data_IF_879516788279
#
_entry.id   IF_879516788279
#
_cell.length_a   1.000
_cell.length_b   1.000
_cell.length_c   1.000
_cell.angle_alpha   90.00
_cell.angle_beta   90.00
_cell.angle_gamma   90.00
#
_symmetry.space_group_name_H-M   'P 1'
#
loop_
_entity.id
_entity.type
_entity.pdbx_description
1 polymer ?
#
# COMPACT_ATOMS: atom_id res chain seq x y z
N UNK A 1 -31.97 -71.29 11.84
CA UNK A 1 -32.00 -69.99 12.51
C UNK A 1 -30.64 -68.76 13.02
N UNK A 2 -31.24 -68.20 12.42
CA UNK A 2 -30.51 -67.32 12.84
C UNK A 2 -28.94 -66.94 11.97
N UNK A 3 -28.87 -66.36 10.88
CA UNK A 3 -28.28 -64.82 10.48
C UNK A 3 -27.18 -64.33 10.50
N UNK A 4 -26.44 -64.25 9.88
CA UNK A 4 -25.20 -63.14 10.04
C UNK A 4 -25.41 -61.66 9.96
N UNK A 5 -24.42 -60.98 10.28
CA UNK A 5 -23.54 -59.73 9.48
C UNK A 5 -22.70 -59.58 10.09
N UNK A 6 -21.49 -59.06 9.46
CA UNK A 6 -20.05 -58.78 9.54
C UNK A 6 -20.53 -56.83 9.84
N UNK A 7 -20.27 -56.28 10.58
CA UNK A 7 -20.28 -54.80 10.40
C UNK A 7 -18.85 -53.96 10.96
N UNK A 8 -17.98 -54.26 9.55
CA UNK A 8 -17.05 -53.25 9.75
C UNK A 8 -17.03 -51.55 10.59
N UNK A 9 -17.02 -51.35 11.51
CA UNK A 9 -16.70 -50.05 12.22
C UNK A 9 -14.75 -49.46 12.42
N UNK A 10 -13.94 -48.63 12.45
CA UNK A 10 -14.49 -47.43 12.28
C UNK A 10 -13.42 -46.73 11.48
N UNK A 11 -13.45 -45.96 10.39
CA UNK A 11 -12.12 -45.03 10.06
C UNK A 11 -11.27 -44.40 11.37
N UNK A 12 -10.55 -44.22 11.77
CA UNK A 12 -9.75 -43.04 12.65
C UNK A 12 -9.44 -42.05 11.55
N UNK A 13 -10.10 -41.57 11.74
CA UNK A 13 -10.11 -39.85 10.89
C UNK A 13 -8.42 -38.99 11.85
N UNK A 14 -8.23 -38.76 11.43
CA UNK A 14 -6.83 -37.86 11.95
C UNK A 14 -8.02 -36.56 11.74
N UNK A 15 -7.88 -35.99 13.12
CA UNK A 15 -8.48 -34.38 13.21
C UNK A 15 -6.90 -33.97 12.62
N UNK A 16 -7.07 -33.01 11.22
CA UNK A 16 -6.31 -32.00 10.65
C UNK A 16 -7.04 -30.64 10.71
N UNK A 17 -6.37 -30.40 12.52
CA UNK A 17 -6.57 -28.64 12.89
C UNK A 17 -5.87 -28.09 12.09
N UNK A 18 -6.42 -28.15 10.95
CA UNK A 18 -5.80 -27.03 9.73
C UNK A 18 -7.00 -25.50 10.23
N UNK A 19 -6.27 -24.81 11.80
CA UNK A 19 -6.69 -23.47 12.14
C UNK A 19 -6.38 -22.54 11.34
N UNK A 20 -6.85 -22.64 9.36
CA UNK A 20 -5.91 -21.64 8.61
C UNK A 20 -6.48 -20.35 9.50
N UNK A 21 -5.43 -19.57 9.81
CA UNK A 21 -4.79 -18.53 10.48
C UNK A 21 -5.60 -17.77 9.52
N UNK A 22 -7.01 -16.81 9.38
CA UNK A 22 -7.49 -16.29 8.42
C UNK A 22 -6.65 -14.84 8.77
N UNK A 23 -5.86 -14.10 8.09
CA UNK A 23 -4.95 -12.68 8.33
C UNK A 23 -6.19 -12.26 7.87
N UNK A 24 -6.49 -11.58 8.89
CA UNK A 24 -7.74 -10.23 8.53
C UNK A 24 -6.98 -9.47 7.40
N UNK A 25 -7.53 -9.90 6.73
CA UNK A 25 -7.15 -8.73 4.76
C UNK A 25 -7.83 -7.74 5.62
N UNK A 26 -7.67 -6.77 6.45
CA UNK A 26 -7.69 -5.04 6.49
C UNK A 26 -8.24 -4.75 5.54
N UNK A 27 -8.76 -4.72 4.62
CA UNK A 27 -9.33 -3.56 3.42
C UNK A 27 -8.40 -2.20 3.81
N UNK A 28 -7.82 -1.44 3.72
CA UNK A 28 -7.32 -0.37 3.46
C UNK A 28 -8.72 -0.03 3.42
N UNK A 29 -9.41 1.16 3.91
CA UNK A 29 -10.25 2.03 3.75
C UNK A 29 -9.46 3.30 3.12
N UNK A 30 -9.43 3.61 2.19
CA UNK A 30 -8.65 4.23 1.23
C UNK A 30 -9.46 6.00 1.30
N UNK A 31 -10.54 5.83 1.70
CA UNK A 31 -11.95 6.62 2.03
C UNK A 31 -12.03 7.06 4.01
N UNK A 32 -11.36 6.35 4.45
CA UNK A 32 -11.41 7.01 5.93
C UNK A 32 -11.07 8.23 6.40
N UNK A 33 -11.45 9.19 7.25
CA UNK A 33 -10.91 10.05 8.37
C UNK A 33 -9.86 9.60 8.74
N UNK A 34 -8.47 10.50 8.78
CA UNK A 34 -7.25 10.72 9.48
C UNK A 34 -7.38 10.06 10.51
N UNK A 35 -7.36 8.97 10.95
CA UNK A 35 -7.28 8.35 12.24
C UNK A 35 -6.07 9.53 12.97
N UNK A 36 -6.46 9.50 14.18
CA UNK A 36 -6.21 10.64 15.24
C UNK A 36 -5.22 9.90 16.23
N UNK A 37 -5.20 8.35 16.04
CA UNK A 37 -4.29 7.56 17.26
C UNK A 37 -2.91 7.91 16.89
N UNK A 38 -2.38 8.33 18.13
CA UNK A 38 -0.87 8.83 18.32
C UNK A 38 0.26 7.96 17.34
N UNK A 39 0.36 6.65 17.44
CA UNK A 39 0.87 6.02 17.14
C UNK A 39 0.87 6.24 15.41
N UNK A 40 -0.54 5.77 14.80
CA UNK A 40 -0.37 5.88 13.03
C UNK A 40 0.12 6.86 12.49
N UNK A 41 0.30 8.25 13.48
CA UNK A 41 0.80 9.95 12.95
C UNK A 41 2.04 9.67 13.35
N UNK A 42 2.75 8.63 14.12
CA UNK A 42 4.04 9.19 14.27
C UNK A 42 4.44 7.80 13.20
N UNK A 43 3.96 6.92 13.01
CA UNK A 43 4.25 5.75 12.34
C UNK A 43 4.67 6.54 10.71
N UNK A 44 3.38 6.98 10.46
CA UNK A 44 3.41 8.17 9.13
C UNK A 44 4.43 9.01 8.89
N UNK A 45 4.44 9.63 9.83
CA UNK A 45 5.76 10.50 9.88
C UNK A 45 7.43 9.77 9.66
N UNK A 46 7.44 8.61 10.04
CA UNK A 46 8.40 7.94 10.32
C UNK A 46 8.78 7.17 8.42
N UNK A 47 7.73 6.98 7.91
CA UNK A 47 7.73 6.51 6.69
C UNK A 47 7.58 6.99 5.41
N UNK A 48 7.19 8.41 5.65
CA UNK A 48 6.87 10.36 5.00
C UNK A 48 8.46 10.58 4.75
N UNK A 49 8.75 11.09 6.29
CA UNK A 49 10.37 11.42 6.91
C UNK A 49 10.29 13.51 6.66
N UNK A 50 8.74 13.71 6.22
CA UNK A 50 8.84 14.79 6.27
C UNK A 50 7.09 15.59 5.85
N UNK A 51 7.05 16.68 6.26
CA UNK A 51 5.58 17.00 7.00
C UNK A 51 4.91 16.97 5.23
N UNK A 52 3.33 17.15 5.43
CA UNK A 52 2.33 16.82 4.81
C UNK A 52 2.21 18.59 4.62
N UNK A 53 2.26 19.05 3.52
CA UNK A 53 2.37 20.68 3.03
C UNK A 53 1.63 21.02 2.41
N UNK A 54 1.41 20.47 1.44
CA UNK A 54 0.49 20.85 -0.23
C UNK A 54 -0.88 20.38 -0.02
N UNK A 55 -1.79 20.81 -0.67
CA UNK A 55 -2.81 20.01 -1.41
C UNK A 55 -2.19 19.30 -2.69
N UNK A 56 -2.84 18.86 -3.50
CA UNK A 56 -3.00 18.21 -5.05
C UNK A 56 -2.92 19.75 -5.24
N UNK A 57 -4.03 20.78 -5.09
CA UNK A 57 -3.70 21.97 -6.25
C UNK A 57 -2.49 22.65 -5.96
N UNK A 58 -1.98 22.94 -4.53
CA UNK A 58 -0.65 23.83 -4.61
C UNK A 58 0.46 23.22 -4.70
N UNK A 59 0.05 21.81 -4.86
CA UNK A 59 1.47 21.05 -5.27
C UNK A 59 1.96 20.99 -6.69
N UNK A 60 0.54 20.97 -7.18
CA UNK A 60 0.81 21.04 -9.01
C UNK A 60 1.05 22.46 -9.39
N UNK A 61 0.79 23.64 -8.76
CA UNK A 61 0.99 24.68 -8.95
C UNK A 61 1.99 25.59 -8.57
N UNK A 62 3.10 24.88 -7.75
CA UNK A 62 4.30 25.11 -7.15
C UNK A 62 5.34 24.30 -8.19
N UNK A 63 4.82 23.12 -8.60
CA UNK A 63 5.65 22.59 -9.36
C UNK A 63 5.29 22.76 -11.19
N UNK A 64 4.74 24.01 -10.92
CA UNK A 64 4.35 24.45 -12.48
C UNK A 64 3.93 23.82 -13.56
N UNK A 65 3.36 22.74 -13.17
CA UNK A 65 2.63 21.86 -14.08
C UNK A 65 0.95 22.19 -13.94
N UNK A 66 -0.19 21.98 -14.99
CA UNK A 66 -1.12 22.09 -14.85
C UNK A 66 -1.88 20.70 -14.09
N UNK A 67 -3.37 21.38 -13.36
CA UNK A 67 -3.34 20.14 -12.93
C UNK A 67 -4.34 19.11 -13.41
N UNK A 68 -4.52 19.21 -14.42
CA UNK A 68 -4.95 18.17 -15.46
C UNK A 68 -3.83 16.76 -16.00
N UNK A 69 -2.53 17.34 -15.76
CA UNK A 69 -1.45 16.59 -16.39
C UNK A 69 -0.83 16.22 -14.87
N UNK A 70 -0.84 16.58 -13.78
CA UNK A 70 -0.39 16.17 -12.84
C UNK A 70 -1.38 15.58 -11.90
N UNK A 71 -2.73 15.60 -12.48
CA UNK A 71 -3.84 14.47 -11.60
C UNK A 71 -4.01 13.08 -12.97
N UNK A 72 -3.04 13.35 -14.22
CA UNK A 72 -3.03 11.89 -14.76
C UNK A 72 -1.62 11.25 -14.41
N UNK A 73 -0.73 12.23 -14.04
CA UNK A 73 0.20 11.20 -13.48
C UNK A 73 0.10 10.48 -11.76
N UNK A 74 -0.50 11.53 -11.03
CA UNK A 74 -1.00 10.51 -9.70
C UNK A 74 -2.09 9.62 -10.04
N UNK A 75 -3.17 9.70 -11.00
CA UNK A 75 -3.99 8.52 -11.26
C UNK A 75 -2.24 7.28 -11.40
N UNK A 76 -2.04 7.91 -12.35
CA UNK A 76 -0.63 6.93 -12.89
C UNK A 76 -0.45 5.45 -12.12
N UNK A 77 0.18 6.83 -10.92
CA UNK A 77 0.99 6.02 -9.76
C UNK A 77 0.28 5.61 -8.81
N UNK A 78 -0.93 5.77 -9.20
CA UNK A 78 -1.98 4.52 -7.89
C UNK A 78 -2.18 5.88 -6.60
N UNK A 79 -2.23 6.83 -7.13
CA UNK A 79 -2.11 7.65 -5.70
C UNK A 79 -4.13 7.71 -5.05
N UNK A 80 -4.13 7.87 -4.78
CA UNK A 80 -5.75 8.35 -4.26
C UNK A 80 -6.43 9.48 -4.35
N UNK A 81 -8.04 9.80 -4.74
CA UNK A 81 -8.46 10.81 -5.00
C UNK A 81 -8.47 11.37 -3.09
N UNK A 82 -7.85 12.33 -2.90
CA UNK A 82 -7.34 13.07 -1.53
C UNK A 82 -8.24 14.21 -1.70
N UNK A 83 -8.82 14.79 -3.00
CA UNK A 83 -9.51 16.24 -2.56
C UNK A 83 -8.44 17.16 -2.53
N UNK A 84 -8.73 18.32 -1.85
CA UNK A 84 -8.03 19.34 -1.80
C UNK A 84 -7.17 19.27 -0.10
N UNK A 85 -7.55 17.63 0.42
CA UNK A 85 -6.56 17.71 2.13
C UNK A 85 -5.01 17.71 1.76
N UNK A 86 -4.42 18.48 2.38
CA UNK A 86 -2.72 18.42 2.68
C UNK A 86 -2.40 17.17 2.51
N UNK A 87 -1.68 16.27 1.38
CA UNK A 87 -1.15 15.35 1.77
C UNK A 87 -0.07 14.64 0.84
N UNK A 88 0.71 16.08 0.40
CA UNK A 88 1.97 16.20 -0.35
C UNK A 88 2.88 17.00 0.18
N UNK A 89 4.41 16.22 -0.15
CA UNK A 89 5.34 16.66 0.57
C UNK A 89 6.47 17.35 -0.77
N UNK A 90 7.22 18.19 0.28
CA UNK A 90 8.13 19.03 -1.12
C UNK A 90 8.69 17.71 -2.10
N UNK A 91 8.85 16.60 -1.83
CA UNK A 91 9.21 15.66 -2.36
C UNK A 91 8.04 15.26 -3.69
N UNK A 92 7.10 14.60 -3.63
CA UNK A 92 6.18 14.67 -4.50
C UNK A 92 6.00 16.55 -5.53
N UNK A 93 6.17 17.57 -5.14
CA UNK A 93 6.34 19.05 -5.95
C UNK A 93 7.59 18.64 -6.92
N UNK A 94 8.73 18.15 -6.53
CA UNK A 94 9.81 18.04 -7.06
C UNK A 94 9.83 16.91 -8.13
N UNK A 95 9.30 15.62 -7.30
CA UNK A 95 9.20 14.67 -8.72
C UNK A 95 7.96 15.28 -9.65
N UNK A 96 6.89 15.56 -9.25
CA UNK A 96 6.04 16.36 -10.40
C UNK A 96 7.07 17.38 -11.21
N UNK A 97 7.66 18.02 -10.89
CA UNK A 97 8.22 19.18 -11.51
C UNK A 97 9.23 18.57 -12.56
N UNK A 98 10.01 18.20 -12.10
CA UNK A 98 11.25 16.97 -12.91
C UNK A 98 10.55 16.25 -13.72
N UNK A 99 9.22 15.21 -13.66
CA UNK A 99 8.94 14.39 -14.74
C UNK A 99 8.28 15.07 -15.90
N UNK A 100 7.24 16.66 -15.07
CA UNK A 100 7.21 17.23 -16.53
C UNK A 100 7.97 18.44 -17.15
N UNK A 101 9.22 18.71 -16.60
CA UNK A 101 10.68 19.14 -17.19
C UNK A 101 10.78 17.58 -18.22
N UNK A 102 11.37 16.72 -18.14
CA UNK A 102 11.39 15.77 -19.00
C UNK A 102 10.57 15.88 -20.29
N UNK A 103 9.22 15.88 -20.72
CA UNK A 103 7.99 15.79 -21.36
C UNK A 103 8.00 17.15 -22.18
N UNK A 104 8.39 18.49 -21.54
CA UNK A 104 8.21 19.83 -21.82
C UNK A 104 9.60 19.84 -22.52
N UNK A 105 10.94 19.38 -22.51
CA UNK A 105 12.25 19.17 -22.59
C UNK A 105 12.09 17.91 -24.15
N UNK A 106 10.69 17.27 -24.57
CA UNK A 106 10.41 16.04 -25.51
C UNK A 106 11.57 15.44 -25.14
N UNK A 107 12.26 15.13 -24.15
CA UNK A 107 13.20 13.73 -23.53
C UNK A 107 11.94 12.58 -23.82
N UNK A 108 11.17 13.01 -23.01
CA UNK A 108 9.56 11.62 -23.25
C UNK A 108 8.48 12.32 -23.72
N UNK A 109 8.00 11.62 -24.41
CA UNK A 109 6.59 11.90 -24.77
C UNK A 109 5.50 11.88 -23.53
N UNK A 110 4.67 12.41 -23.74
CA UNK A 110 3.66 12.42 -22.34
C UNK A 110 3.14 10.88 -22.60
N UNK A 111 2.60 10.13 -23.23
CA UNK A 111 2.04 8.89 -23.64
C UNK A 111 2.82 8.11 -22.43
N UNK A 112 4.61 7.83 -22.77
CA UNK A 112 5.29 7.21 -22.21
C UNK A 112 6.06 7.41 -20.69
N UNK A 113 5.65 8.96 -20.23
CA UNK A 113 5.65 9.23 -19.12
C UNK A 113 4.95 8.45 -17.90
N UNK A 114 3.81 9.01 -18.81
CA UNK A 114 2.45 8.32 -17.98
C UNK A 114 2.43 6.75 -17.94
N UNK A 115 2.73 5.95 -18.48
CA UNK A 115 3.30 4.18 -18.28
C UNK A 115 4.58 3.99 -17.69
N UNK A 116 5.18 5.41 -17.44
CA UNK A 116 6.32 4.76 -16.54
C UNK A 116 6.11 5.46 -15.42
N UNK A 117 5.21 6.36 -15.29
CA UNK A 117 4.62 6.51 -13.51
C UNK A 117 3.97 5.49 -12.88
N UNK A 118 3.05 4.63 -13.90
CA UNK A 118 2.42 3.62 -13.78
C UNK A 118 3.24 2.59 -13.46
N UNK A 119 3.94 1.91 -14.04
CA UNK A 119 5.15 0.67 -13.51
C UNK A 119 5.61 1.28 -12.60
N UNK A 120 5.97 2.15 -12.27
CA UNK A 120 6.88 3.00 -11.13
C UNK A 120 5.68 2.48 -9.69
N UNK A 121 4.38 3.19 -9.80
CA UNK A 121 3.50 2.79 -9.00
C UNK A 121 3.17 1.35 -8.45
N UNK A 122 2.91 0.66 -9.39
CA UNK A 122 2.96 -0.51 -9.69
C UNK A 122 3.55 -1.16 -8.93
N UNK A 123 5.23 -1.18 -8.91
CA UNK A 123 6.38 -1.71 -8.62
C UNK A 123 6.54 -1.41 -6.85
N UNK A 124 6.15 -0.33 -6.99
CA UNK A 124 6.09 0.41 -5.40
C UNK A 124 5.58 -0.18 -4.34
N UNK A 125 3.98 -0.26 -4.75
CA UNK A 125 2.88 -1.04 -4.17
C UNK A 125 3.21 -2.25 -3.97
N UNK A 126 3.76 -2.79 -5.15
CA UNK A 126 4.17 -4.42 -4.54
C UNK A 126 5.04 -4.75 -3.35
N UNK A 127 6.00 -3.87 -3.70
CA UNK A 127 6.88 -4.22 -2.63
C UNK A 127 6.77 -3.40 -1.45
N UNK A 128 5.94 -2.14 -1.19
CA UNK A 128 5.37 -2.08 -0.13
C UNK A 128 4.41 -3.09 0.69
N UNK A 129 3.59 -3.84 -0.61
CA UNK A 129 2.73 -5.10 0.55
C UNK A 129 3.85 -6.07 1.37
N UNK A 130 4.89 -6.49 0.25
CA UNK A 130 5.42 -7.30 0.71
C UNK A 130 6.20 -7.02 1.99
N UNK A 131 6.90 -5.59 2.10
CA UNK A 131 7.28 -5.30 2.80
C UNK A 131 6.56 -5.06 4.67
N UNK A 132 5.29 -4.82 4.43
CA UNK A 132 3.58 -4.82 5.39
C UNK A 132 3.93 -6.46 5.60
N UNK A 133 3.70 -7.35 5.25
CA UNK A 133 3.85 -8.88 5.24
C UNK A 133 4.86 -9.32 6.07
N UNK A 134 6.17 -9.09 5.88
CA UNK A 134 7.52 -9.39 5.93
C UNK A 134 7.70 -8.55 7.67
N UNK A 135 7.01 -7.09 7.93
CA UNK A 135 7.09 -6.29 9.13
C UNK A 135 6.03 -7.38 10.05
N UNK A 136 4.65 -7.38 9.56
CA UNK A 136 3.96 -8.35 10.49
C UNK A 136 4.26 -9.62 11.25
N UNK A 137 5.38 -10.24 10.07
CA UNK A 137 5.18 -11.74 10.62
C UNK A 137 6.53 -11.63 11.67
N UNK A 138 7.51 -10.57 11.84
CA UNK A 138 8.55 -10.27 12.61
C UNK A 138 7.65 -9.28 14.21
N UNK A 139 6.50 -8.92 14.21
CA UNK A 139 6.05 -8.81 14.95
C UNK A 139 5.54 -9.58 15.80
N UNK A 140 4.99 -10.79 15.31
CA UNK A 140 4.14 -11.60 15.52
C UNK A 140 4.72 -12.61 16.58
N UNK A 141 5.94 -13.42 16.07
CA UNK A 141 6.64 -13.79 16.63
C UNK A 141 7.30 -13.76 18.12
N UNK A 142 6.75 -14.87 18.52
CA UNK A 142 7.02 -14.87 20.53
C UNK A 142 8.53 -14.79 20.58
N UNK A 143 9.02 -13.92 21.29
CA UNK A 143 10.10 -13.66 22.10
C UNK A 143 10.85 -15.52 22.17
N UNK A 144 12.06 -15.68 21.52
CA UNK A 144 12.96 -16.87 21.78
C UNK A 144 13.25 -17.16 23.22
N UNK A 145 12.63 -18.24 23.75
CA UNK A 145 12.75 -18.98 25.51
C UNK A 145 13.97 -19.06 25.81
N UNK A 146 14.49 -17.24 26.36
CA UNK A 146 15.98 -17.77 26.83
C UNK A 146 16.22 -15.84 26.79
N UNK A 147 15.30 -14.98 26.68
CA UNK A 147 15.81 -13.55 26.54
C UNK A 147 15.11 -12.45 27.75
N UNK A 148 15.43 -13.05 29.01
CA UNK A 148 14.69 -12.21 30.35
C UNK A 148 15.83 -11.80 31.03
#
# INVERSE_FOLDING_TARGET
MTVGDTTSGAGEEHPSDSSVHATPHHEVDHTAEPTDDPLAIRLEALILGADRRYTPFQAARTAGVSMDLASRFWRAMGFADIGQAKALTEADVLALRRLAGLVEAGLLSEPMAIQVARSTGQTTARLAEWQIDSFLEGLTEPPEPGMT
#
